data_IF_252882604492
#
_entry.id   IF_252882604492
#
_cell.length_a   1.000
_cell.length_b   1.000
_cell.length_c   1.000
_cell.angle_alpha   90.00
_cell.angle_beta   90.00
_cell.angle_gamma   90.00
#
_symmetry.space_group_name_H-M   'P 1'
#
loop_
_entity.id
_entity.type
_entity.pdbx_description
1 polymer ?
#
# COMPACT_ATOMS: atom_id res chain seq x y z
N UNK A 1 -27.95 7.87 -18.56
CA UNK A 1 -27.08 6.53 -17.96
C UNK A 1 -27.52 5.31 -17.24
N UNK A 2 -28.67 5.82 -16.39
CA UNK A 2 -29.52 4.79 -15.37
C UNK A 2 -30.03 4.05 -17.05
N UNK A 3 -30.59 4.79 -17.73
CA UNK A 3 -31.60 3.95 -18.87
C UNK A 3 -30.50 3.01 -19.85
N UNK A 4 -29.35 3.16 -19.53
CA UNK A 4 -28.20 2.31 -20.33
C UNK A 4 -27.70 1.46 -19.44
N UNK A 5 -27.63 1.90 -18.42
CA UNK A 5 -27.04 0.50 -16.92
C UNK A 5 -28.14 0.56 -16.15
N UNK A 6 -29.39 0.76 -16.03
CA UNK A 6 -29.89 0.22 -15.25
C UNK A 6 -29.74 0.71 -13.69
N UNK A 7 -29.50 -0.44 -12.82
CA UNK A 7 -29.56 -0.24 -11.23
C UNK A 7 -27.67 -0.27 -11.58
N UNK A 8 -26.67 -0.50 -12.37
CA UNK A 8 -25.50 -0.66 -11.77
C UNK A 8 -24.91 0.49 -12.36
N UNK A 9 -25.60 1.48 -12.50
CA UNK A 9 -25.24 2.93 -12.95
C UNK A 9 -24.42 3.53 -11.79
N UNK A 10 -23.25 4.16 -11.82
CA UNK A 10 -22.48 4.31 -11.11
C UNK A 10 -23.39 6.03 -10.83
N UNK A 11 -23.41 6.51 -9.55
CA UNK A 11 -23.65 7.48 -8.61
C UNK A 11 -23.46 8.85 -9.35
N UNK A 12 -24.34 9.45 -9.66
CA UNK A 12 -23.74 10.71 -10.38
C UNK A 12 -22.74 11.67 -9.96
N UNK A 13 -22.47 11.42 -8.80
CA UNK A 13 -21.46 12.21 -8.01
C UNK A 13 -19.83 11.48 -8.96
N UNK A 14 -19.89 10.59 -8.67
CA UNK A 14 -18.15 9.16 -9.29
C UNK A 14 -18.77 9.88 -10.69
N UNK A 15 -19.38 10.46 -11.41
CA UNK A 15 -19.85 10.34 -12.74
C UNK A 15 -19.31 11.35 -12.94
N UNK A 16 -19.38 12.74 -12.21
CA UNK A 16 -18.56 14.00 -12.58
C UNK A 16 -17.10 14.20 -12.34
N UNK A 17 -17.03 13.15 -10.92
CA UNK A 17 -15.55 12.97 -11.18
C UNK A 17 -14.51 12.83 -11.92
N UNK A 18 -15.33 11.70 -12.60
CA UNK A 18 -14.08 10.71 -14.09
C UNK A 18 -14.55 11.67 -15.15
N UNK A 19 -16.07 12.65 -15.10
CA UNK A 19 -15.28 13.66 -16.22
C UNK A 19 -14.46 14.88 -16.16
N UNK A 20 -14.76 15.39 -14.83
CA UNK A 20 -13.56 16.01 -15.00
C UNK A 20 -11.87 15.60 -14.84
N UNK A 21 -11.91 14.00 -13.93
CA UNK A 21 -10.02 13.69 -13.88
C UNK A 21 -9.97 13.74 -16.18
N UNK A 22 -11.26 13.40 -16.86
CA UNK A 22 -10.56 12.72 -18.23
C UNK A 22 -10.54 14.35 -18.94
N UNK A 23 -10.81 15.40 -18.45
CA UNK A 23 -10.91 16.40 -18.89
C UNK A 23 -9.42 17.16 -18.77
N UNK A 24 -8.78 16.96 -17.42
CA UNK A 24 -7.37 16.63 -16.70
C UNK A 24 -6.23 16.23 -17.20
N UNK A 25 -6.58 15.43 -18.26
CA UNK A 25 -5.75 14.47 -19.39
C UNK A 25 -5.84 13.25 -18.77
N UNK A 26 -6.66 12.79 -17.52
CA UNK A 26 -6.40 11.20 -17.36
C UNK A 26 -7.42 10.27 -18.07
N UNK A 27 -6.17 9.61 -18.98
CA UNK A 27 -6.30 8.63 -19.60
C UNK A 27 -6.67 7.21 -19.50
N UNK A 28 -5.71 7.32 -18.07
CA UNK A 28 -5.58 5.44 -17.55
C UNK A 28 -7.05 5.10 -16.41
N UNK A 29 -7.86 4.55 -16.98
CA UNK A 29 -8.61 3.88 -16.57
C UNK A 29 -8.74 3.00 -15.17
N UNK A 30 -7.12 2.66 -15.25
CA UNK A 30 -6.59 1.88 -13.55
C UNK A 30 -6.35 2.66 -12.42
N UNK A 31 -7.39 2.47 -11.69
CA UNK A 31 -6.82 3.12 -10.42
C UNK A 31 -5.63 3.32 -9.69
N UNK A 32 -5.03 4.56 -9.61
CA UNK A 32 -3.79 5.25 -8.71
C UNK A 32 -3.76 4.31 -7.68
N UNK A 33 -2.57 3.96 -7.26
CA UNK A 33 -2.09 3.37 -5.98
C UNK A 33 -2.85 3.97 -4.80
N UNK A 34 -3.49 3.47 -3.82
CA UNK A 34 -4.10 4.23 -2.77
C UNK A 34 -2.79 4.77 -2.05
N UNK A 35 -2.89 5.92 -1.25
CA UNK A 35 -2.15 7.13 -0.58
C UNK A 35 -1.99 6.10 0.60
N UNK A 36 -2.67 4.87 1.13
CA UNK A 36 -2.78 4.43 2.48
C UNK A 36 -1.75 2.84 2.36
N UNK A 37 -1.53 2.37 1.06
CA UNK A 37 -0.44 1.39 0.87
C UNK A 37 0.63 2.20 1.23
N UNK A 38 1.58 1.59 1.85
CA UNK A 38 2.39 1.80 2.73
C UNK A 38 3.66 1.32 1.67
N UNK A 39 4.92 2.23 1.37
CA UNK A 39 5.68 2.05 0.71
C UNK A 39 6.31 0.03 1.13
N UNK A 40 6.26 -0.56 0.40
CA UNK A 40 6.58 -1.87 0.58
C UNK A 40 8.15 -2.27 0.08
N UNK A 41 9.00 -1.23 1.14
CA UNK A 41 10.31 -1.03 0.86
C UNK A 41 11.21 -2.75 1.20
N UNK A 42 11.46 -3.74 0.65
CA UNK A 42 12.28 -5.05 0.44
C UNK A 42 13.26 -4.46 0.28
N UNK A 43 13.93 -4.20 1.06
CA UNK A 43 15.85 -4.25 1.03
C UNK A 43 16.43 -5.58 0.83
N UNK A 44 16.92 -6.19 0.02
CA UNK A 44 17.72 -7.24 0.52
C UNK A 44 18.42 -7.65 1.46
N UNK A 45 19.20 -6.73 1.73
CA UNK A 45 19.60 -6.68 2.69
C UNK A 45 19.52 -6.43 4.49
N UNK A 46 18.23 -5.75 4.16
CA UNK A 46 17.22 -5.82 5.50
C UNK A 46 16.91 -7.19 5.67
N UNK A 47 16.22 -8.06 4.78
CA UNK A 47 15.75 -9.22 4.70
C UNK A 47 16.67 -10.74 5.35
N UNK A 48 18.13 -10.57 4.79
CA UNK A 48 19.20 -11.06 5.16
C UNK A 48 19.51 -11.32 6.61
N UNK A 49 18.99 -9.39 7.36
CA UNK A 49 19.32 -9.58 8.53
C UNK A 49 18.37 -10.11 9.40
N UNK A 50 16.99 -9.84 9.06
CA UNK A 50 16.11 -10.36 9.63
C UNK A 50 16.06 -11.89 9.86
N UNK A 51 16.17 -12.68 8.67
CA UNK A 51 16.31 -14.11 8.37
C UNK A 51 17.59 -14.68 9.58
N UNK A 52 18.74 -13.97 9.37
CA UNK A 52 19.87 -14.63 10.05
C UNK A 52 19.37 -14.42 11.81
N UNK A 53 18.98 -13.07 12.13
CA UNK A 53 18.08 -12.83 13.45
C UNK A 53 17.20 -14.05 14.44
N UNK A 54 16.14 -14.47 13.30
CA UNK A 54 15.30 -15.59 13.41
C UNK A 54 15.62 -16.82 13.64
N UNK A 55 16.93 -16.86 12.54
CA UNK A 55 17.71 -18.51 13.46
C UNK A 55 18.43 -18.43 14.47
N UNK A 56 18.75 -16.95 15.05
CA UNK A 56 19.53 -17.26 16.38
C UNK A 56 18.33 -16.77 17.69
N UNK A 57 17.15 -16.62 17.23
CA UNK A 57 16.83 -16.32 18.69
C UNK A 57 15.49 -16.93 18.14
N UNK A 58 14.54 -17.78 19.44
CA UNK A 58 13.19 -18.68 19.61
C UNK A 58 12.51 -17.14 19.89
N UNK A 59 12.61 -16.23 20.55
CA UNK A 59 11.53 -15.09 20.47
C UNK A 59 12.40 -13.85 20.45
N UNK A 60 11.73 -13.28 19.12
CA UNK A 60 11.98 -12.04 18.73
C UNK A 60 11.50 -10.82 19.51
N UNK A 61 11.67 -9.63 19.52
CA UNK A 61 10.44 -8.58 19.65
C UNK A 61 10.66 -7.85 18.76
N UNK A 62 9.73 -6.90 18.08
CA UNK A 62 9.79 -6.14 17.01
C UNK A 62 10.69 -4.92 17.93
N UNK A 63 10.95 -4.79 18.52
CA UNK A 63 12.32 -3.75 19.29
C UNK A 63 13.71 -4.23 19.11
N UNK A 64 13.83 -5.67 18.94
CA UNK A 64 15.20 -5.67 19.10
C UNK A 64 15.82 -5.98 17.35
N UNK A 65 14.64 -6.02 16.47
CA UNK A 65 15.01 -5.46 14.59
C UNK A 65 14.91 -4.50 14.50
N UNK A 66 14.21 -3.45 15.45
CA UNK A 66 14.24 -2.23 14.94
C UNK A 66 15.62 -1.34 15.38
N UNK A 67 16.43 -1.63 16.65
CA UNK A 67 17.74 -1.42 16.99
C UNK A 67 18.48 -1.83 16.15
N UNK A 68 19.07 -3.51 15.56
CA UNK A 68 19.64 -4.05 14.59
C UNK A 68 19.63 -3.15 13.52
N UNK A 69 18.60 -2.84 12.44
CA UNK A 69 17.86 -2.32 11.35
C UNK A 69 17.90 -0.52 12.11
N UNK A 70 18.38 -0.03 12.85
CA UNK A 70 18.44 1.54 13.13
C UNK A 70 16.47 2.12 12.42
N UNK A 71 16.00 1.52 12.60
CA UNK A 71 14.70 2.61 12.51
C UNK A 71 13.97 2.50 13.57
N UNK A 72 12.78 3.65 12.98
CA UNK A 72 11.66 4.19 13.95
C UNK A 72 11.15 3.13 14.31
N UNK A 73 10.46 2.71 15.44
CA UNK A 73 9.28 1.60 15.86
C UNK A 73 8.23 2.02 15.47
N UNK A 74 7.46 0.86 14.52
CA UNK A 74 6.72 1.17 13.68
C UNK A 74 6.86 0.91 11.93
N UNK A 75 7.86 1.14 12.16
CA UNK A 75 8.50 0.73 10.31
C UNK A 75 8.80 -1.09 10.20
N UNK A 76 8.80 -1.30 10.85
CA UNK A 76 9.00 -2.83 10.86
C UNK A 76 7.54 -3.39 11.52
N UNK A 77 6.96 -3.98 10.84
CA UNK A 77 5.57 -5.20 10.54
C UNK A 77 5.57 -6.59 9.82
N UNK A 78 6.17 -7.28 11.47
CA UNK A 78 6.20 -8.70 11.34
C UNK A 78 4.75 -8.90 11.47
N UNK A 79 4.38 -9.75 10.49
CA UNK A 79 2.47 -10.20 10.44
C UNK A 79 2.94 -11.84 10.91
#
# INVERSE_FOLDING_TARGET
MKEVYGEQCLARCTMFRWCERYEEGRVNIKDLPCPRQAHVVTNSATTSIVNELIRQTRRITTQEIAVELSVRKGTVCIT
#
